data_IF_297179941519
#
_entry.id   IF_297179941519
#
_cell.length_a   1.000
_cell.length_b   1.000
_cell.length_c   1.000
_cell.angle_alpha   90.00
_cell.angle_beta   90.00
_cell.angle_gamma   90.00
#
_symmetry.space_group_name_H-M   'P 1'
#
loop_
_entity.id
_entity.type
_entity.pdbx_description
1 polymer ?
#
# COMPACT_ATOMS: atom_id res chain seq x y z
N UNK A 1 -12.27 -0.55 -0.02
CA UNK A 1 -11.60 -0.60 1.26
C UNK A 1 -10.65 0.68 1.44
N UNK A 2 -10.50 1.09 2.67
CA UNK A 2 -9.69 2.43 2.72
C UNK A 2 -8.38 1.54 3.14
N UNK A 3 -7.35 2.03 2.12
CA UNK A 3 -6.16 2.10 2.71
C UNK A 3 -5.60 2.48 4.24
N UNK A 4 -5.06 1.40 4.70
CA UNK A 4 -4.50 1.50 6.51
C UNK A 4 -3.55 2.24 6.37
N UNK A 5 -2.43 2.71 5.09
CA UNK A 5 -1.09 3.55 5.39
C UNK A 5 -1.87 4.92 4.98
N UNK A 6 -2.34 5.23 4.24
CA UNK A 6 -2.60 6.46 3.17
C UNK A 6 -3.95 7.21 3.47
N UNK A 7 -5.11 6.42 4.06
CA UNK A 7 -6.54 6.54 4.28
C UNK A 7 -6.90 7.00 2.82
N UNK A 8 -6.61 6.90 1.94
CA UNK A 8 -7.38 6.86 0.79
C UNK A 8 -8.26 5.56 0.74
N UNK A 9 -9.00 6.32 -0.96
CA UNK A 9 -9.97 4.64 -0.59
C UNK A 9 -9.58 3.83 -2.41
N UNK A 10 -8.64 4.54 -3.25
CA UNK A 10 -8.24 4.04 -3.71
C UNK A 10 -7.18 2.36 -3.94
N UNK A 11 -8.05 1.57 -3.61
CA UNK A 11 -7.37 0.58 -3.48
C UNK A 11 -8.27 -0.74 -4.49
N UNK A 12 -7.15 -1.48 -5.26
CA UNK A 12 -7.69 -2.21 -5.75
C UNK A 12 -7.18 -3.65 -5.63
N UNK A 13 -8.10 -4.81 -6.20
CA UNK A 13 -7.14 -6.55 -6.15
C UNK A 13 -5.97 -6.31 -7.03
N UNK A 14 -5.37 -6.74 -6.65
CA UNK A 14 -3.67 -7.30 -6.78
C UNK A 14 -3.43 -8.12 -7.47
N UNK A 15 -3.77 -9.36 -6.52
CA UNK A 15 -3.19 -10.79 -6.76
C UNK A 15 -4.53 -11.64 -6.01
N UNK A 16 -4.93 -13.01 -6.37
CA UNK A 16 -5.76 -13.87 -5.51
C UNK A 16 -4.57 -15.06 -5.46
N UNK A 17 -4.51 -15.97 -4.21
CA UNK A 17 -3.75 -17.17 -4.19
C UNK A 17 -4.31 -18.30 -5.27
N UNK A 18 -2.74 -18.44 -6.33
CA UNK A 18 -2.93 -19.73 -7.29
C UNK A 18 -3.44 -21.19 -6.78
N UNK A 19 -3.80 -21.20 -5.04
CA UNK A 19 -4.09 -22.43 -4.55
C UNK A 19 -5.67 -21.86 -4.08
N UNK A 20 -6.65 -22.10 -4.67
CA UNK A 20 -8.53 -21.72 -3.68
C UNK A 20 -8.17 -20.22 -3.06
N UNK A 21 -9.10 -19.98 -2.40
CA UNK A 21 -9.98 -18.60 -2.14
C UNK A 21 -9.06 -18.85 -0.38
N UNK A 22 -7.73 -18.89 -0.35
CA UNK A 22 -7.01 -18.63 0.98
C UNK A 22 -6.64 -17.45 1.04
N UNK A 23 -6.14 -16.66 0.27
CA UNK A 23 -5.76 -15.22 0.41
C UNK A 23 -6.45 -14.35 -0.78
N UNK A 24 -6.59 -12.91 -0.72
CA UNK A 24 -6.49 -11.82 -1.45
C UNK A 24 -5.37 -11.40 -1.61
N UNK A 25 -4.93 -10.47 -2.16
CA UNK A 25 -4.01 -9.48 -2.07
C UNK A 25 -4.36 -8.04 -2.91
N UNK A 26 -4.88 -6.94 -1.85
CA UNK A 26 -5.00 -5.49 -1.75
C UNK A 26 -3.31 -4.68 -2.53
N UNK A 27 -4.27 -3.61 -3.12
CA UNK A 27 -3.00 -2.48 -3.33
C UNK A 27 -3.48 -1.37 -3.47
N UNK A 28 -2.56 -0.13 -3.01
CA UNK A 28 -3.56 1.28 -3.29
C UNK A 28 -2.68 1.68 -4.25
N UNK A 29 -3.46 2.27 -5.06
CA UNK A 29 -2.87 2.74 -6.44
C UNK A 29 -2.53 4.32 -6.12
N UNK A 30 -2.25 4.81 -4.32
CA UNK A 30 -2.00 6.12 -4.50
C UNK A 30 -0.79 6.14 -3.45
N UNK A 31 -0.32 5.02 -2.76
CA UNK A 31 0.71 4.81 -2.10
C UNK A 31 1.73 3.52 -2.13
N UNK A 32 0.82 2.80 -3.39
CA UNK A 32 1.84 1.56 -3.26
C UNK A 32 1.87 0.50 -2.14
N UNK A 33 0.98 0.96 -1.03
CA UNK A 33 1.07 0.01 0.09
C UNK A 33 -0.04 -1.65 -0.45
N UNK A 34 0.59 -2.65 -0.34
CA UNK A 34 0.05 -4.04 -0.47
C UNK A 34 0.13 -4.64 0.64
N UNK A 35 -1.17 -5.42 0.91
CA UNK A 35 -1.52 -6.29 1.80
C UNK A 35 -2.22 -7.03 1.12
N UNK A 36 -1.93 -8.83 2.12
CA UNK A 36 -2.78 -9.69 2.04
C UNK A 36 -4.27 -9.44 2.80
N UNK A 37 -4.96 -10.03 2.70
CA UNK A 37 -6.95 -10.57 3.86
C UNK A 37 -6.34 -10.85 4.57
N UNK A 38 -5.75 -11.98 4.40
CA UNK A 38 -5.11 -12.78 5.99
C UNK A 38 -4.10 -11.63 7.14
N UNK A 39 -3.25 -10.79 6.96
CA UNK A 39 -2.85 -9.64 7.72
C UNK A 39 -3.58 -9.36 8.64
N UNK A 40 -2.60 -9.42 9.89
CA UNK A 40 -3.51 -9.26 11.03
C UNK A 40 -3.88 -7.65 10.79
N UNK A 41 -4.91 -7.25 11.39
CA UNK A 41 -5.49 -5.71 11.39
C UNK A 41 -5.07 -4.59 12.04
N UNK A 42 -3.45 -4.77 12.74
CA UNK A 42 -2.73 -3.27 12.82
C UNK A 42 -1.77 -3.29 11.63
N UNK A 43 -2.44 -4.11 10.22
CA UNK A 43 -2.05 -3.88 9.03
C UNK A 43 -2.74 -3.73 7.81
N UNK A 44 -4.36 -3.94 8.03
CA UNK A 44 -5.42 -3.91 6.95
C UNK A 44 -6.61 -2.73 7.94
N UNK A 45 -6.54 -2.05 9.15
CA UNK A 45 -7.60 -1.50 9.76
C UNK A 45 -7.00 -0.13 9.86
N UNK A 46 -7.47 0.99 9.05
CA UNK A 46 -6.37 2.11 9.18
C UNK A 46 -6.27 3.08 10.85
N UNK A 47 -7.60 2.40 11.20
CA UNK A 47 -7.51 3.05 13.16
C UNK A 47 -6.59 2.09 14.01
N UNK A 48 -6.19 0.68 13.26
CA UNK A 48 -5.32 0.66 14.09
C UNK A 48 -3.97 0.17 13.24
N UNK A 49 -3.93 0.62 12.17
CA UNK A 49 -2.35 0.96 11.68
C UNK A 49 -1.42 1.96 12.39
N UNK A 50 -0.13 1.61 12.86
CA UNK A 50 0.35 2.08 13.32
C UNK A 50 1.03 3.93 12.66
N UNK A 51 0.78 4.52 13.77
CA UNK A 51 0.70 6.02 13.26
C UNK A 51 2.16 6.45 12.29
N UNK A 52 2.99 6.56 12.96
CA UNK A 52 4.32 6.53 12.54
C UNK A 52 4.44 6.25 10.93
N UNK A 53 4.24 4.85 10.75
CA UNK A 53 4.23 4.71 9.45
C UNK A 53 3.02 5.34 8.36
N UNK A 54 2.09 5.64 8.61
CA UNK A 54 1.21 6.36 8.28
C UNK A 54 2.10 7.63 7.35
N UNK A 55 1.44 7.97 6.29
CA UNK A 55 2.19 8.65 5.14
C UNK A 55 0.67 9.98 4.68
N UNK A 56 0.70 10.93 4.09
CA UNK A 56 -0.29 11.75 3.69
C UNK A 56 -0.03 12.13 2.22
N UNK A 57 -1.16 11.20 1.44
CA UNK A 57 -0.84 11.65 -0.25
C UNK A 57 -0.21 12.77 -1.03
N UNK A 58 -0.34 13.78 -0.27
CA UNK A 58 0.17 15.36 -0.86
C UNK A 58 1.68 15.10 -0.22
N UNK A 59 2.19 14.53 0.42
CA UNK A 59 3.58 14.45 0.57
C UNK A 59 4.62 13.37 -0.43
N UNK A 60 3.74 12.27 -0.85
CA UNK A 60 4.63 11.73 -1.70
C UNK A 60 5.37 12.19 -2.81
N UNK A 61 5.02 12.92 -3.20
CA UNK A 61 5.72 13.53 -4.64
C UNK A 61 6.78 13.92 -3.85
N UNK A 62 7.16 14.80 -2.65
CA UNK A 62 8.18 15.19 -2.48
C UNK A 62 9.07 14.23 -1.65
N UNK A 63 8.62 12.88 -1.22
CA UNK A 63 9.50 11.73 -1.45
C UNK A 63 11.03 11.88 -1.75
N UNK A 64 12.14 11.16 -0.55
CA UNK A 64 13.39 10.89 -1.16
C UNK A 64 13.38 9.83 -1.79
N UNK A 65 13.78 10.18 -3.40
CA UNK A 65 13.96 9.16 -4.27
C UNK A 65 15.90 8.62 -3.76
N UNK A 66 16.01 7.09 -3.15
CA UNK A 66 17.03 7.09 -2.36
C UNK A 66 17.02 5.32 -2.60
N UNK A 67 18.10 4.65 -3.73
CA UNK A 67 18.97 5.49 -4.27
C UNK A 67 18.50 6.33 -5.59
N UNK A 68 18.64 7.74 -5.90
CA UNK A 68 18.50 8.72 -6.93
C UNK A 68 17.97 7.51 -8.55
N UNK A 69 17.01 7.44 -9.20
CA UNK A 69 17.23 7.16 -10.32
C UNK A 69 17.46 7.68 -11.42
N UNK A 70 18.49 6.22 -12.13
CA UNK A 70 19.37 6.68 -13.19
C UNK A 70 18.52 7.53 -14.35
N UNK A 71 19.70 8.15 -14.99
CA UNK A 71 18.47 9.00 -16.13
C UNK A 71 18.60 7.65 -16.93
N UNK A 72 17.17 7.96 -18.13
CA UNK A 72 16.95 6.60 -18.76
C UNK A 72 18.29 7.00 -20.20
N UNK A 73 18.44 5.69 -20.51
CA UNK A 73 19.74 5.81 -21.32
C UNK A 73 18.74 5.87 -22.37
N UNK A 74 19.34 6.88 -23.94
CA UNK A 74 19.02 7.17 -25.14
C UNK A 74 19.08 5.54 -26.09
#
# INVERSE_FOLDING_TARGET
MICPRCDTDKVELMAKSPVGNVWEMYICTTCTYSWRSTETPNKTDPKLYNAKFKIKPASIPNMLVIPAVPPLKA
#
